data_IF_175957234927
#
_entry.id   IF_175957234927
#
_cell.length_a   1.000
_cell.length_b   1.000
_cell.length_c   1.000
_cell.angle_alpha   90.00
_cell.angle_beta   90.00
_cell.angle_gamma   90.00
#
_symmetry.space_group_name_H-M   'P 1'
#
loop_
_entity.id
_entity.type
_entity.pdbx_description
1 polymer ?
#
# COMPACT_ATOMS: atom_id res chain seq x y z
N UNK A 1 -8.83 -13.93 3.24
CA UNK A 1 -7.93 -12.15 3.66
C UNK A 1 -6.62 -13.23 3.68
N UNK A 2 -5.41 -12.26 3.18
CA UNK A 2 -4.08 -12.40 2.80
C UNK A 2 -3.33 -13.25 4.43
N UNK A 3 -4.03 -11.84 5.03
CA UNK A 3 -3.10 -10.71 6.19
C UNK A 3 -4.10 -10.95 7.69
N UNK A 4 -3.77 -10.75 9.00
CA UNK A 4 -4.55 -10.59 9.72
C UNK A 4 -4.47 -9.11 10.23
N UNK A 5 -3.45 -8.03 9.86
CA UNK A 5 -3.57 -6.88 10.09
C UNK A 5 -3.44 -6.19 8.54
N UNK A 6 -3.23 -4.75 8.37
CA UNK A 6 -4.03 -3.85 7.18
C UNK A 6 -1.90 -4.17 6.59
N UNK A 7 -1.73 -5.22 5.43
CA UNK A 7 -0.38 -4.94 5.22
C UNK A 7 0.63 -3.83 5.39
N UNK A 8 1.90 -3.56 5.82
CA UNK A 8 2.56 -2.23 5.96
C UNK A 8 3.93 -3.09 5.61
N UNK A 9 4.83 -2.88 5.14
CA UNK A 9 6.59 -4.05 5.12
C UNK A 9 7.23 -2.72 4.28
N UNK A 10 8.13 -3.86 4.03
CA UNK A 10 9.71 -2.46 3.34
C UNK A 10 10.05 -3.62 2.10
N UNK A 11 11.14 -2.68 1.41
CA UNK A 11 12.14 -3.58 0.21
C UNK A 11 13.13 -3.72 1.28
N UNK A 12 13.43 -4.88 1.77
CA UNK A 12 15.03 -5.16 1.90
C UNK A 12 16.11 -5.93 1.20
N UNK A 13 17.03 -5.37 0.75
CA UNK A 13 18.03 -5.88 0.33
C UNK A 13 19.63 -5.92 0.30
N UNK A 14 19.34 -5.98 2.49
CA UNK A 14 20.50 -6.43 2.67
C UNK A 14 20.58 -7.81 2.28
N UNK A 15 21.82 -8.55 3.28
CA UNK A 15 22.12 -9.90 2.57
C UNK A 15 22.28 -10.88 3.82
N UNK A 16 21.29 -12.17 4.07
CA UNK A 16 21.31 -12.95 4.83
C UNK A 16 22.42 -12.65 5.76
N UNK A 17 22.96 -13.14 6.89
CA UNK A 17 23.63 -12.70 7.99
C UNK A 17 24.43 -10.92 8.05
N UNK A 18 24.01 -10.33 7.39
CA UNK A 18 23.87 -8.72 7.16
C UNK A 18 23.35 -8.24 8.37
N UNK A 19 21.99 -8.80 8.68
CA UNK A 19 21.46 -8.68 9.87
C UNK A 19 20.57 -9.54 10.46
N UNK A 20 20.50 -9.72 12.09
CA UNK A 20 20.49 -10.77 12.60
C UNK A 20 18.94 -10.52 13.50
N UNK A 21 18.03 -11.50 14.68
CA UNK A 21 16.43 -11.23 14.29
C UNK A 21 16.65 -9.60 15.56
N UNK A 22 17.70 -9.24 16.17
CA UNK A 22 17.51 -7.96 16.48
C UNK A 22 16.82 -7.34 15.93
N UNK A 23 17.51 -6.86 14.96
CA UNK A 23 16.71 -6.22 13.50
C UNK A 23 14.82 -6.04 13.53
N UNK A 24 14.33 -6.97 13.50
CA UNK A 24 13.09 -7.36 13.74
C UNK A 24 12.38 -6.06 14.68
N UNK A 25 12.90 -5.72 15.89
CA UNK A 25 12.64 -4.79 16.84
C UNK A 25 12.51 -3.54 16.04
N UNK A 26 13.42 -3.30 14.79
CA UNK A 26 13.47 -1.76 14.06
C UNK A 26 12.06 -1.57 13.22
N UNK A 27 11.64 -3.69 13.02
CA UNK A 27 10.31 -3.54 12.39
C UNK A 27 9.19 -3.27 12.94
N UNK A 28 9.28 -3.95 13.71
CA UNK A 28 8.39 -3.58 15.26
C UNK A 28 7.90 -1.41 15.26
N UNK A 29 9.13 -1.39 15.42
CA UNK A 29 9.47 -0.13 16.02
C UNK A 29 8.68 0.71 14.88
N UNK A 30 8.65 0.58 13.54
CA UNK A 30 8.35 1.10 12.56
C UNK A 30 7.08 0.85 11.83
N UNK A 31 6.73 -0.16 13.15
CA UNK A 31 4.82 -0.41 12.33
C UNK A 31 4.78 -1.54 11.47
N UNK A 32 5.67 -1.89 10.92
CA UNK A 32 5.72 -3.73 9.98
C UNK A 32 4.76 -4.41 10.38
N UNK A 33 3.77 -4.72 9.63
CA UNK A 33 3.27 -6.05 9.67
C UNK A 33 3.58 -7.53 9.19
N UNK A 34 4.16 -6.74 7.97
CA UNK A 34 4.98 -7.84 7.63
C UNK A 34 6.71 -7.48 6.68
N UNK A 35 7.32 -7.54 6.26
CA UNK A 35 8.60 -7.33 5.52
C UNK A 35 9.13 -8.57 4.91
N UNK A 36 9.89 -8.32 3.57
CA UNK A 36 10.89 -8.87 3.03
C UNK A 36 11.88 -8.94 4.09
N UNK A 37 12.41 -10.14 3.74
CA UNK A 37 13.89 -10.67 4.27
C UNK A 37 14.75 -10.47 3.79
N UNK A 38 16.65 -10.61 4.13
CA UNK A 38 17.58 -10.26 3.50
C UNK A 38 17.49 -11.28 2.39
N UNK A 39 18.15 -11.26 1.34
CA UNK A 39 18.41 -11.98 0.30
C UNK A 39 19.18 -13.38 0.95
N UNK A 40 18.66 -14.56 0.85
CA UNK A 40 19.44 -15.80 0.67
C UNK A 40 19.73 -16.19 -0.39
N UNK A 41 20.87 -16.50 -0.83
CA UNK A 41 21.36 -17.38 -1.73
C UNK A 41 22.60 -17.94 -1.53
N UNK A 42 22.95 -19.37 -2.09
CA UNK A 42 23.67 -20.54 -1.93
C UNK A 42 24.77 -19.78 -1.04
N UNK A 43 25.63 -20.47 -0.19
CA UNK A 43 26.30 -20.62 1.00
C UNK A 43 25.63 -19.32 2.04
N UNK A 44 24.86 -18.95 2.07
CA UNK A 44 24.28 -18.17 3.20
C UNK A 44 23.86 -18.94 4.33
N UNK A 45 24.17 -18.81 5.53
CA UNK A 45 23.76 -19.48 6.77
C UNK A 45 22.08 -19.47 7.07
N UNK A 46 21.86 -20.79 6.91
CA UNK A 46 20.23 -20.97 7.22
C UNK A 46 19.51 -20.50 8.27
N UNK A 47 20.67 -20.52 9.36
CA UNK A 47 19.74 -20.46 11.25
C UNK A 47 19.61 -18.83 11.13
N UNK A 48 20.69 -18.68 10.52
CA UNK A 48 20.76 -16.84 10.48
C UNK A 48 19.03 -16.29 9.65
N UNK A 49 18.67 -16.72 8.74
CA UNK A 49 17.34 -17.10 8.18
C UNK A 49 16.64 -17.23 9.36
N UNK A 50 16.06 -18.22 9.82
CA UNK A 50 15.71 -19.21 10.88
C UNK A 50 15.53 -17.91 12.39
N UNK A 51 16.16 -17.44 12.30
CA UNK A 51 16.22 -16.71 13.64
C UNK A 51 15.70 -15.17 13.64
N UNK A 52 16.04 -14.88 12.19
CA UNK A 52 14.94 -13.42 11.68
C UNK A 52 13.31 -13.86 11.66
N UNK A 53 13.18 -15.23 11.02
CA UNK A 53 11.88 -15.58 11.17
C UNK A 53 11.15 -15.89 12.51
N UNK A 54 11.74 -16.52 13.20
CA UNK A 54 11.33 -16.82 14.49
C UNK A 54 11.20 -15.48 15.55
N UNK A 55 11.55 -14.32 15.41
CA UNK A 55 12.15 -13.21 15.98
C UNK A 55 10.81 -12.38 15.09
N UNK A 56 10.09 -12.40 14.11
CA UNK A 56 9.05 -12.56 13.60
C UNK A 56 8.11 -12.92 13.95
N UNK A 57 7.84 -14.40 14.14
CA UNK A 57 6.71 -15.01 14.43
C UNK A 57 6.42 -14.83 16.13
N UNK A 58 7.26 -13.99 16.65
CA UNK A 58 7.09 -13.59 18.12
C UNK A 58 6.23 -12.24 18.42
N UNK A 59 6.46 -11.65 17.35
CA UNK A 59 5.74 -10.17 17.26
C UNK A 59 4.94 -10.09 15.86
N UNK A 60 4.12 -11.42 15.86
CA UNK A 60 3.03 -11.36 14.70
C UNK A 60 3.86 -10.47 13.52
N UNK A 61 4.75 -10.34 12.90
CA UNK A 61 5.03 -9.75 11.84
C UNK A 61 5.67 -11.02 10.83
N UNK A 62 4.41 -11.01 9.53
CA UNK A 62 4.61 -11.69 8.07
C UNK A 62 6.29 -11.88 7.38
N UNK A 63 6.50 -12.84 6.78
CA UNK A 63 7.84 -12.52 6.03
C UNK A 63 7.44 -13.47 4.54
N UNK A 64 7.44 -12.19 3.80
CA UNK A 64 8.05 -12.70 2.15
C UNK A 64 9.61 -12.89 2.20
N UNK A 65 9.52 -14.05 2.13
CA UNK A 65 11.17 -14.91 2.11
C UNK A 65 11.74 -14.62 0.78
N UNK A 66 13.09 -13.44 0.56
CA UNK A 66 13.99 -13.35 -0.20
C UNK A 66 14.89 -14.59 -0.98
N UNK A 67 14.63 -15.53 -1.04
CA UNK A 67 15.05 -16.94 -1.46
C UNK A 67 15.46 -16.99 -3.11
N UNK A 68 16.64 -16.84 -3.59
CA UNK A 68 16.99 -16.93 -4.95
C UNK A 68 16.82 -18.40 -5.81
N UNK A 69 15.86 -19.44 -4.80
CA UNK A 69 16.22 -20.65 -5.58
C UNK A 69 14.43 -20.60 -5.78
N UNK A 70 14.17 -19.35 -5.24
CA UNK A 70 12.15 -18.64 -5.12
C UNK A 70 11.72 -18.26 -6.64
N UNK A 71 13.06 -17.47 -7.25
CA UNK A 71 12.86 -16.39 -8.36
C UNK A 71 12.38 -17.21 -9.40
N UNK A 72 12.04 -16.81 -10.32
CA UNK A 72 11.35 -16.78 -11.87
C UNK A 72 12.83 -17.31 -12.54
N UNK A 73 13.84 -17.08 -12.34
CA UNK A 73 15.37 -17.34 -12.72
C UNK A 73 16.14 -18.14 -11.78
N UNK A 74 15.29 -19.12 -11.27
CA UNK A 74 15.93 -20.23 -10.87
C UNK A 74 16.29 -21.52 -10.88
N UNK A 75 16.02 -21.80 -12.27
CA UNK A 75 16.25 -22.53 -13.35
C UNK A 75 15.92 -22.43 -14.93
N UNK A 76 16.15 -23.36 -15.58
CA UNK A 76 16.09 -23.17 -16.91
C UNK A 76 14.95 -24.09 -17.67
N UNK A 77 14.43 -24.93 -16.79
CA UNK A 77 13.88 -25.82 -16.60
C UNK A 77 12.31 -25.67 -15.55
N UNK A 78 11.01 -26.31 -15.77
CA UNK A 78 10.09 -26.16 -14.86
C UNK A 78 10.68 -27.12 -13.73
N UNK A 79 11.05 -28.23 -14.22
CA UNK A 79 11.46 -29.41 -13.15
C UNK A 79 12.82 -28.94 -12.54
N UNK A 80 13.57 -28.01 -12.61
CA UNK A 80 14.73 -27.58 -12.03
C UNK A 80 14.12 -26.35 -11.26
N UNK A 81 13.15 -25.27 -11.44
CA UNK A 81 12.30 -24.60 -11.05
C UNK A 81 11.58 -24.85 -9.78
N UNK A 82 10.89 -26.51 -9.92
CA UNK A 82 10.41 -26.63 -9.01
C UNK A 82 10.93 -27.48 -7.89
N UNK A 83 11.91 -28.16 -8.21
CA UNK A 83 12.90 -28.58 -7.16
C UNK A 83 13.78 -27.27 -6.36
N UNK A 84 13.83 -26.21 -7.02
CA UNK A 84 14.79 -25.41 -6.43
C UNK A 84 13.63 -25.06 -5.12
N UNK A 85 12.45 -24.49 -5.89
CA UNK A 85 11.60 -24.11 -5.10
C UNK A 85 11.49 -25.25 -3.99
N UNK A 86 11.31 -26.23 -3.80
CA UNK A 86 11.13 -27.14 -3.12
C UNK A 86 11.80 -27.26 -1.96
N UNK A 87 13.16 -27.09 -2.16
CA UNK A 87 13.89 -26.69 -1.15
C UNK A 87 13.79 -25.97 -0.49
N UNK A 88 13.87 -24.41 -0.87
CA UNK A 88 13.14 -23.20 0.08
C UNK A 88 12.08 -23.80 0.66
N UNK A 89 11.27 -23.72 0.47
CA UNK A 89 9.46 -24.24 0.97
C UNK A 89 10.30 -25.56 2.26
N UNK A 90 11.27 -26.22 2.31
CA UNK A 90 11.36 -27.28 3.06
C UNK A 90 12.47 -26.46 4.08
N UNK A 91 13.11 -25.69 3.80
CA UNK A 91 14.03 -24.73 4.98
C UNK A 91 12.95 -23.71 5.26
N UNK A 92 12.48 -23.01 4.54
CA UNK A 92 11.31 -21.51 5.04
C UNK A 92 10.32 -21.86 4.84
N UNK A 93 9.59 -22.37 4.47
CA UNK A 93 8.27 -22.39 3.91
C UNK A 93 6.97 -22.65 4.95
N UNK A 94 7.51 -23.43 5.72
CA UNK A 94 7.24 -24.16 6.45
C UNK A 94 6.73 -23.50 7.79
N UNK A 95 7.36 -21.98 7.94
CA UNK A 95 7.70 -21.05 9.03
C UNK A 95 6.41 -20.76 9.54
N UNK A 96 6.10 -20.32 10.86
CA UNK A 96 4.52 -19.64 11.19
C UNK A 96 4.51 -17.82 10.73
N UNK A 97 6.08 -17.47 10.30
CA UNK A 97 6.38 -16.38 9.60
C UNK A 97 6.33 -16.09 8.70
N UNK A 98 6.60 -17.07 7.75
CA UNK A 98 6.62 -17.00 6.68
C UNK A 98 5.15 -17.15 5.63
N UNK A 99 4.76 -15.51 5.26
CA UNK A 99 3.81 -15.36 4.41
C UNK A 99 3.98 -15.98 2.70
N UNK A 100 4.83 -15.98 2.29
CA UNK A 100 5.04 -16.54 0.98
C UNK A 100 6.87 -16.38 0.49
N UNK A 101 6.84 -16.33 -0.73
CA UNK A 101 8.35 -16.23 -1.50
C UNK A 101 8.23 -15.17 -2.28
N UNK A 102 9.42 -14.47 -2.78
CA UNK A 102 9.71 -13.29 -3.44
C UNK A 102 10.08 -13.63 -5.01
N UNK A 103 9.23 -13.66 -5.77
CA UNK A 103 9.27 -14.26 -7.40
C UNK A 103 10.13 -13.63 -8.22
N UNK A 104 10.72 -12.01 -8.03
CA UNK A 104 11.40 -11.27 -8.33
C UNK A 104 10.55 -10.07 -8.86
N UNK A 105 11.15 -8.92 -9.32
CA UNK A 105 11.40 -7.93 -9.94
C UNK A 105 10.96 -6.88 -11.14
N UNK A 106 10.10 -6.22 -11.85
CA UNK A 106 9.80 -6.19 -12.91
C UNK A 106 9.90 -6.93 -13.67
N UNK A 107 9.21 -7.93 -14.45
CA UNK A 107 9.18 -8.56 -15.53
C UNK A 107 8.55 -7.60 -16.70
N UNK A 108 9.70 -7.52 -17.68
CA UNK A 108 9.73 -6.67 -18.90
C UNK A 108 9.65 -7.07 -20.21
N UNK A 109 9.33 -8.31 -20.21
CA UNK A 109 10.05 -9.04 -21.28
C UNK A 109 8.58 -10.44 -21.40
N UNK A 110 7.63 -10.82 -22.72
CA UNK A 110 7.13 -11.67 -22.46
C UNK A 110 7.67 -13.00 -22.01
N UNK A 111 9.09 -13.26 -22.20
CA UNK A 111 9.56 -14.23 -21.81
C UNK A 111 9.74 -14.21 -20.39
N UNK A 112 9.82 -13.15 -19.76
CA UNK A 112 10.16 -12.62 -18.18
C UNK A 112 8.83 -13.03 -17.44
N UNK A 113 7.68 -12.37 -17.99
CA UNK A 113 6.36 -12.49 -17.77
C UNK A 113 5.95 -13.87 -17.68
N UNK A 114 6.19 -14.73 -18.50
CA UNK A 114 5.86 -16.50 -18.85
C UNK A 114 6.70 -16.74 -17.76
N UNK A 115 7.96 -16.94 -17.57
CA UNK A 115 8.73 -17.06 -16.66
C UNK A 115 8.28 -16.95 -14.79
N UNK A 116 7.78 -15.77 -14.88
CA UNK A 116 7.06 -15.48 -13.43
C UNK A 116 6.06 -16.24 -13.60
N UNK A 117 4.89 -15.84 -14.44
CA UNK A 117 3.79 -17.13 -14.52
C UNK A 117 3.82 -18.28 -14.09
N UNK A 118 5.12 -19.06 -14.27
CA UNK A 118 5.42 -20.59 -14.14
C UNK A 118 5.46 -20.26 -12.62
N UNK A 119 6.53 -19.80 -12.21
CA UNK A 119 7.16 -19.72 -10.95
C UNK A 119 6.11 -19.45 -10.08
N UNK A 120 5.30 -18.63 -10.02
CA UNK A 120 3.90 -18.09 -9.28
C UNK A 120 2.80 -19.78 -8.90
N UNK A 121 2.89 -20.27 -10.33
CA UNK A 121 1.94 -21.67 -10.29
C UNK A 121 2.79 -23.00 -10.09
N UNK A 122 3.84 -22.58 -9.58
CA UNK A 122 4.96 -23.77 -8.89
C UNK A 122 4.80 -23.47 -7.38
N UNK A 123 5.05 -22.37 -7.14
CA UNK A 123 4.95 -22.06 -5.82
C UNK A 123 4.02 -22.57 -5.18
N UNK A 124 2.40 -21.73 -5.82
CA UNK A 124 0.98 -22.50 -5.69
C UNK A 124 0.87 -23.90 -5.62
N UNK A 125 1.84 -24.46 -6.30
CA UNK A 125 1.43 -26.09 -6.80
C UNK A 125 1.88 -26.63 -5.35
N UNK A 126 3.28 -26.11 -4.99
CA UNK A 126 3.51 -26.70 -3.71
C UNK A 126 3.37 -26.31 -2.41
N UNK A 127 2.64 -25.31 -1.93
CA UNK A 127 2.72 -24.33 -1.21
C UNK A 127 1.82 -23.59 -1.18
N UNK A 128 0.68 -24.08 -1.44
CA UNK A 128 -1.32 -23.49 -1.57
C UNK A 128 -1.26 -22.63 -0.47
N UNK A 129 -0.77 -22.58 0.44
CA UNK A 129 -1.27 -21.73 2.04
C UNK A 129 -0.57 -20.45 1.83
N UNK A 130 0.54 -20.67 0.93
CA UNK A 130 1.41 -19.25 0.79
C UNK A 130 1.45 -18.75 -0.28
N UNK A 131 1.25 -17.12 -0.66
CA UNK A 131 1.13 -16.24 -1.30
C UNK A 131 2.17 -15.82 -1.68
N UNK A 132 3.20 -16.09 -3.28
CA UNK A 132 3.95 -15.77 -3.92
C UNK A 132 3.74 -14.16 -4.10
N UNK A 133 5.02 -13.62 -3.56
CA UNK A 133 4.82 -12.17 -4.12
C UNK A 133 5.86 -11.91 -5.47
N UNK A 134 4.86 -10.77 -6.21
CA UNK A 134 6.00 -10.31 -7.74
C UNK A 134 5.61 -9.30 -7.62
N UNK A 135 6.34 -8.02 -7.89
CA UNK A 135 6.29 -6.74 -8.10
C UNK A 135 6.43 -6.37 -9.46
N UNK A 136 6.03 -5.39 -10.05
CA UNK A 136 5.26 -4.71 -11.53
C UNK A 136 6.13 -3.37 -11.45
N UNK A 137 6.61 -3.11 -12.66
CA UNK A 137 6.69 -1.80 -13.06
C UNK A 137 5.64 -1.10 -12.64
N UNK A 138 5.74 0.46 -12.36
CA UNK A 138 4.45 1.62 -12.59
C UNK A 138 4.14 1.60 -13.88
N UNK A 139 2.63 1.81 -13.73
CA UNK A 139 2.11 2.05 -15.62
C UNK A 139 2.09 3.21 -15.94
N UNK A 140 2.49 3.23 -17.56
CA UNK A 140 2.51 4.26 -17.91
C UNK A 140 1.70 4.52 -19.22
N UNK A 141 1.71 5.82 -20.51
CA UNK A 141 0.59 5.05 -21.82
C UNK A 141 1.49 4.50 -22.37
N UNK A 142 0.97 3.48 -23.13
CA UNK A 142 1.89 2.74 -24.25
C UNK A 142 2.37 1.72 -23.96
N UNK A 143 2.27 1.38 -22.33
CA UNK A 143 2.76 -0.22 -21.97
C UNK A 143 2.39 -1.17 -22.52
N UNK A 144 0.55 -1.13 -22.76
CA UNK A 144 -0.07 -2.05 -23.58
C UNK A 144 0.43 -2.44 -25.05
N UNK A 145 0.74 -1.27 -25.79
CA UNK A 145 1.55 -1.95 -27.00
C UNK A 145 3.37 -2.31 -26.77
N UNK A 146 3.91 -1.94 -25.82
CA UNK A 146 5.32 -1.87 -25.72
C UNK A 146 5.78 -3.21 -24.65
N UNK A 147 5.07 -3.42 -24.15
CA UNK A 147 5.56 -4.90 -22.69
C UNK A 147 4.35 -5.74 -22.50
N UNK A 148 3.02 -4.97 -22.27
CA UNK A 148 2.29 -6.15 -21.88
C UNK A 148 1.53 -7.10 -23.09
N UNK A 149 1.61 -6.09 -24.33
CA UNK A 149 0.75 -6.73 -25.45
C UNK A 149 -1.05 -7.23 -25.18
N UNK A 150 -1.69 -6.07 -24.75
CA UNK A 150 -2.83 -6.03 -24.49
C UNK A 150 -3.93 -5.43 -24.74
N UNK A 151 -4.89 -5.01 -25.12
CA UNK A 151 -5.99 -3.93 -25.42
C UNK A 151 -5.89 -3.01 -24.19
N UNK A 152 -6.24 -3.69 -22.99
CA UNK A 152 -6.16 -2.77 -22.28
C UNK A 152 -4.98 -3.20 -20.68
N UNK A 153 -4.59 -2.16 -19.77
CA UNK A 153 -3.95 -2.76 -18.91
C UNK A 153 -5.39 -3.60 -18.22
N UNK A 154 -5.82 -3.51 -17.80
CA UNK A 154 -7.07 -4.63 -17.08
C UNK A 154 -6.97 -5.99 -17.75
N UNK A 155 -7.11 -6.03 -18.70
CA UNK A 155 -7.10 -7.03 -19.64
C UNK A 155 -6.02 -7.72 -19.70
N UNK A 156 -4.88 -6.98 -19.58
CA UNK A 156 -3.72 -7.49 -19.18
C UNK A 156 -3.79 -8.41 -17.91
N UNK A 157 -3.99 -7.65 -16.78
CA UNK A 157 -4.01 -8.30 -15.35
C UNK A 157 -4.73 -9.49 -15.07
N UNK A 158 -6.06 -9.48 -15.95
CA UNK A 158 -7.00 -10.31 -15.72
C UNK A 158 -6.13 -11.84 -16.20
N UNK A 159 -5.60 -11.82 -17.48
CA UNK A 159 -4.81 -12.41 -18.40
C UNK A 159 -3.74 -13.03 -17.40
N UNK A 160 -3.33 -12.51 -17.29
CA UNK A 160 -1.52 -12.95 -16.39
C UNK A 160 -2.15 -13.35 -15.31
N UNK A 161 -2.83 -13.08 -14.72
CA UNK A 161 -3.77 -13.40 -13.16
C UNK A 161 -4.36 -14.73 -13.65
N UNK A 162 -5.08 -15.31 -14.21
CA UNK A 162 -5.40 -16.72 -14.71
C UNK A 162 -4.57 -17.52 -15.15
N UNK A 163 -3.91 -16.71 -15.91
CA UNK A 163 -2.61 -17.65 -16.46
C UNK A 163 -1.43 -18.42 -14.99
N UNK A 164 -1.12 -17.31 -14.31
CA UNK A 164 -0.40 -17.08 -12.98
C UNK A 164 -0.97 -17.78 -11.33
N UNK A 165 -2.52 -17.50 -11.75
CA UNK A 165 -2.56 -17.57 -10.35
C UNK A 165 -2.43 -16.45 -9.12
N UNK A 166 -1.98 -15.20 -9.72
CA UNK A 166 -1.42 -14.50 -8.47
C UNK A 166 -2.51 -14.20 -7.72
N UNK A 167 -2.28 -13.75 -6.61
CA UNK A 167 -3.28 -13.12 -5.54
C UNK A 167 -3.10 -11.73 -5.11
N UNK A 168 -2.00 -10.97 -5.41
CA UNK A 168 -1.46 -9.72 -5.20
C UNK A 168 -0.95 -8.70 -6.79
N UNK A 169 -1.69 -7.85 -7.11
CA UNK A 169 -0.85 -7.03 -7.76
C UNK A 169 0.05 -5.87 -7.40
N UNK A 170 1.57 -6.12 -7.23
CA UNK A 170 1.83 -5.24 -6.87
C UNK A 170 2.63 -4.60 -7.73
N UNK A 171 3.40 -2.99 -7.53
CA UNK A 171 4.16 -1.87 -8.13
C UNK A 171 4.64 -1.05 -7.66
N UNK A 172 5.59 -0.41 -8.18
CA UNK A 172 6.30 1.03 -7.20
C UNK A 172 6.11 2.07 -7.98
N UNK A 173 6.02 3.49 -7.65
CA UNK A 173 5.96 4.42 -8.29
C UNK A 173 6.56 6.18 -7.20
N UNK A 174 7.62 6.21 -7.57
CA UNK A 174 8.25 7.26 -6.61
C UNK A 174 7.88 8.60 -7.38
N UNK A 175 7.21 9.00 -8.55
CA UNK A 175 7.08 10.16 -9.26
C UNK A 175 6.81 11.43 -8.09
N UNK A 176 5.54 10.87 -7.59
CA UNK A 176 4.80 11.93 -6.51
C UNK A 176 5.78 13.16 -5.40
N UNK A 177 7.20 12.41 -5.37
CA UNK A 177 7.78 12.96 -4.68
C UNK A 177 8.99 13.70 -5.75
N UNK A 178 8.62 13.93 -7.05
CA UNK A 178 9.70 14.66 -7.82
C UNK A 178 9.27 16.48 -7.16
N UNK A 179 9.83 17.33 -7.96
CA UNK A 179 9.55 19.00 -7.30
C UNK A 179 8.35 19.54 -7.75
N UNK A 180 7.58 20.06 -6.34
CA UNK A 180 6.49 20.24 -6.70
C UNK A 180 5.43 18.96 -6.79
N UNK A 181 4.67 19.90 -8.06
CA UNK A 181 3.38 18.42 -8.10
C UNK A 181 3.56 17.91 -9.40
N UNK A 182 4.78 17.90 -9.94
CA UNK A 182 5.48 17.47 -11.60
C UNK A 182 4.98 15.59 -11.78
N UNK A 183 4.74 14.99 -10.49
CA UNK A 183 4.58 13.55 -10.90
C UNK A 183 3.15 13.25 -9.87
N UNK A 184 2.50 14.09 -9.30
CA UNK A 184 1.56 13.94 -9.08
C UNK A 184 0.52 13.29 -9.66
N UNK A 185 0.26 13.47 -11.00
CA UNK A 185 -0.84 13.11 -11.88
C UNK A 185 -0.70 11.68 -12.52
N UNK A 186 0.66 11.58 -12.71
CA UNK A 186 1.05 9.95 -12.50
C UNK A 186 1.17 8.72 -11.28
N UNK A 187 1.36 9.29 -10.51
CA UNK A 187 1.08 8.32 -9.11
C UNK A 187 -0.45 8.26 -8.93
N UNK A 188 -1.54 9.08 -8.68
CA UNK A 188 -2.38 9.09 -9.23
C UNK A 188 -3.36 8.17 -10.23
N UNK A 189 -2.35 7.96 -11.58
CA UNK A 189 -2.95 7.33 -12.65
C UNK A 189 -2.68 5.96 -12.54
N UNK A 190 -1.29 5.69 -11.96
CA UNK A 190 -0.67 4.69 -11.25
C UNK A 190 -2.10 3.67 -10.17
N UNK A 191 -1.93 4.81 -9.02
CA UNK A 191 -3.10 3.91 -8.23
C UNK A 191 -4.24 3.68 -8.96
N UNK A 192 -4.88 4.09 -9.78
CA UNK A 192 -6.52 4.29 -10.13
C UNK A 192 -6.55 2.34 -11.01
N UNK A 193 -5.16 2.66 -11.95
CA UNK A 193 -4.87 1.60 -12.69
C UNK A 193 -4.46 0.15 -11.99
N UNK A 194 -4.13 0.59 -10.87
CA UNK A 194 -3.74 -0.91 -10.59
C UNK A 194 -4.97 -1.29 -9.80
N UNK A 195 -5.39 -0.11 -8.58
CA UNK A 195 -6.50 -0.59 -8.20
C UNK A 195 -7.81 -1.15 -9.17
N UNK A 196 -8.04 -0.13 -10.62
CA UNK A 196 -9.13 -1.32 -11.38
C UNK A 196 -8.62 -2.82 -11.44
N UNK A 197 -7.29 -2.88 -12.37
CA UNK A 197 -6.74 -3.86 -12.43
C UNK A 197 -7.19 -4.79 -11.66
N UNK A 198 -6.73 -4.77 -10.39
CA UNK A 198 -6.75 -5.94 -9.20
C UNK A 198 -8.34 -6.31 -9.34
N UNK A 199 -9.18 -5.12 -9.24
CA UNK A 199 -10.22 -5.21 -8.94
C UNK A 199 -11.48 -6.35 -10.31
N UNK A 200 -11.00 -6.29 -11.31
CA UNK A 200 -11.05 -6.60 -12.31
C UNK A 200 -10.50 -8.36 -12.39
N UNK A 201 -9.38 -8.24 -11.88
CA UNK A 201 -9.33 -9.71 -11.88
C UNK A 201 -9.57 -10.43 -10.44
N UNK A 202 -10.04 -9.81 -9.69
CA UNK A 202 -10.66 -10.10 -8.02
C UNK A 202 -9.47 -10.52 -6.95
N UNK A 203 -8.09 -9.70 -7.05
CA UNK A 203 -6.96 -9.89 -6.48
C UNK A 203 -6.91 -8.32 -5.84
N UNK A 204 -5.85 -8.54 -4.63
CA UNK A 204 -5.62 -7.51 -3.81
C UNK A 204 -4.43 -6.20 -4.11
N UNK A 205 -5.04 -5.13 -4.80
CA UNK A 205 -4.16 -4.07 -5.17
C UNK A 205 -2.62 -3.53 -4.53
N UNK A 206 -1.50 -4.07 -4.56
CA UNK A 206 -0.55 -3.81 -3.44
C UNK A 206 0.19 -2.54 -4.01
N UNK A 207 1.20 -1.20 -3.17
CA UNK A 207 1.78 -0.54 -3.95
C UNK A 207 3.14 -0.39 -3.31
N UNK A 208 4.35 0.04 -3.18
CA UNK A 208 5.28 0.54 -2.83
C UNK A 208 5.39 2.07 -3.21
N UNK A 209 5.41 2.88 -1.47
CA UNK A 209 5.51 4.17 -1.58
C UNK A 209 7.24 4.55 -1.31
N UNK A 210 7.64 5.21 -1.02
CA UNK A 210 8.70 6.24 -1.42
C UNK A 210 9.14 6.72 0.32
N UNK A 211 9.94 6.09 0.70
CA UNK A 211 10.61 6.81 2.04
C UNK A 211 12.25 7.26 1.84
N UNK A 212 13.00 6.79 1.09
CA UNK A 212 14.80 7.89 0.92
C UNK A 212 14.22 8.41 -0.26
N UNK A 213 14.83 9.90 -0.15
CA UNK A 213 15.18 10.51 -1.63
C UNK A 213 15.93 9.92 -2.13
N UNK A 214 16.31 10.28 -3.84
CA UNK A 214 16.68 9.77 -4.96
C UNK A 214 16.20 10.08 -6.12
N UNK A 215 17.18 10.32 -6.63
CA UNK A 215 17.43 11.00 -8.55
C UNK A 215 16.62 12.09 -8.11
N UNK A 216 16.13 12.60 -8.86
CA UNK A 216 15.02 13.90 -8.79
C UNK A 216 14.06 13.71 -7.29
N UNK A 217 13.85 12.78 -6.84
CA UNK A 217 12.76 12.72 -5.78
C UNK A 217 13.81 13.39 -4.56
N UNK A 218 12.80 13.93 -4.10
CA UNK A 218 13.15 14.98 -2.67
C UNK A 218 12.90 13.89 -1.85
N UNK A 219 13.44 14.17 -0.39
CA UNK A 219 13.40 12.67 0.70
C UNK A 219 12.12 13.31 1.35
N UNK A 220 10.97 12.42 1.86
CA UNK A 220 9.80 12.78 1.80
C UNK A 220 9.79 13.42 3.28
N UNK A 221 9.17 14.28 3.86
CA UNK A 221 8.91 14.77 4.85
C UNK A 221 7.39 13.59 6.07
N UNK A 222 7.22 14.37 7.46
CA UNK A 222 6.46 13.56 7.53
C UNK A 222 4.77 13.35 6.71
N UNK A 223 4.69 14.62 6.58
CA UNK A 223 3.73 14.95 5.53
C UNK A 223 3.34 14.41 4.06
N UNK A 224 4.09 14.29 3.87
CA UNK A 224 4.49 13.32 2.73
C UNK A 224 4.75 11.88 2.89
N UNK A 225 4.63 11.34 3.65
CA UNK A 225 4.98 9.98 4.18
C UNK A 225 3.23 9.46 4.42
N UNK A 226 2.42 10.90 5.51
CA UNK A 226 1.13 10.87 5.79
C UNK A 226 0.40 10.64 4.62
N UNK A 227 0.30 11.70 3.63
CA UNK A 227 -0.29 12.17 2.03
C UNK A 227 -0.03 10.71 1.28
N UNK A 228 1.09 10.15 1.04
CA UNK A 228 1.46 8.95 0.01
C UNK A 228 0.74 7.34 0.44
N UNK A 229 0.88 7.10 2.16
CA UNK A 229 0.06 6.59 2.56
C UNK A 229 -1.76 5.95 2.66
N UNK A 230 -1.93 7.90 2.98
CA UNK A 230 -3.87 7.72 3.21
C UNK A 230 -4.01 7.84 1.65
N UNK A 231 -3.25 8.81 0.85
CA UNK A 231 -4.18 8.60 -0.49
C UNK A 231 -4.53 7.34 -1.14
N UNK A 232 -2.78 6.42 -0.96
CA UNK A 232 -3.07 5.15 -1.29
C UNK A 232 -3.93 4.40 -0.96
N UNK A 233 -4.43 4.35 0.12
CA UNK A 233 -5.50 3.78 0.83
C UNK A 233 -6.50 4.50 0.21
N UNK A 234 -7.00 5.53 0.56
CA UNK A 234 -8.52 5.98 0.03
C UNK A 234 -8.49 6.20 -1.54
N UNK A 235 -7.35 5.34 -2.49
CA UNK A 235 -7.80 4.76 -3.46
C UNK A 235 -7.80 3.24 -4.26
N UNK A 236 -8.23 3.05 -2.41
CA UNK A 236 -8.38 0.94 -2.70
C UNK A 236 -7.67 0.41 -2.89
N UNK A 237 -5.76 1.19 -2.74
CA UNK A 237 -4.59 0.00 -2.09
C UNK A 237 -5.04 -0.73 -0.72
N UNK A 238 -4.34 -1.93 -0.72
CA UNK A 238 -4.60 -2.69 -0.01
C UNK A 238 -3.49 -3.25 0.79
N UNK A 239 -2.02 -3.08 0.41
CA UNK A 239 -1.01 -3.05 0.70
C UNK A 239 0.18 -2.02 0.40
N UNK A 240 0.89 -1.85 1.62
CA UNK A 240 1.96 -0.85 1.74
C UNK A 240 3.13 -1.61 1.56
N UNK A 241 4.51 -1.30 0.61
CA UNK A 241 5.75 -1.34 1.10
C UNK A 241 6.19 0.07 0.78
N UNK A 242 7.16 0.27 1.52
CA UNK A 242 7.95 1.69 1.75
C UNK A 242 9.56 1.16 1.10
N UNK A 243 9.97 2.10 0.20
CA UNK A 243 11.28 2.10 -0.87
C UNK A 243 12.40 2.59 0.25
N UNK A 244 12.78 2.31 0.86
CA UNK A 244 13.95 0.88 1.70
C UNK A 244 14.59 1.22 2.60
N UNK A 245 14.28 0.44 3.71
CA UNK A 245 14.31 0.89 5.33
C UNK A 245 15.37 1.03 5.14
N UNK A 246 16.69 0.04 4.70
CA UNK A 246 18.28 -0.30 5.40
C UNK A 246 19.41 0.64 3.77
N UNK A 247 19.74 1.49 4.18
CA UNK A 247 20.84 1.61 3.29
C UNK A 247 22.26 0.54 3.58
N UNK A 248 23.01 0.46 2.52
CA UNK A 248 23.92 -1.01 3.13
C UNK A 248 25.07 0.26 2.81
N UNK A 249 24.80 0.81 1.78
CA UNK A 249 26.27 1.64 1.02
C UNK A 249 25.87 2.70 0.86
N UNK A 250 27.04 3.77 0.21
CA UNK A 250 26.87 5.07 -0.33
C UNK A 250 26.65 4.61 -1.83
N UNK A 251 25.38 4.81 -2.38
CA UNK A 251 25.21 4.19 -3.98
C UNK A 251 24.16 5.24 -4.73
N UNK A 252 24.08 5.33 -5.46
CA UNK A 252 23.59 6.40 -6.77
C UNK A 252 23.27 7.59 -5.55
N UNK A 253 22.47 8.53 -5.96
CA UNK A 253 22.43 9.90 -5.07
C UNK A 253 21.46 9.87 -4.08
N UNK A 254 21.36 8.28 -3.19
CA UNK A 254 19.96 7.77 -1.75
C UNK A 254 20.69 8.71 -0.86
N UNK A 255 19.29 9.32 -0.11
CA UNK A 255 19.48 10.02 0.76
C UNK A 255 18.36 10.12 1.91
N UNK A 256 19.15 10.07 3.19
CA UNK A 256 18.23 10.28 4.32
C UNK A 256 17.41 8.77 4.64
N UNK A 257 17.63 7.62 4.14
CA UNK A 257 16.98 6.23 4.64
C UNK A 257 16.63 6.36 5.90
N UNK A 258 15.49 5.31 6.12
CA UNK A 258 15.25 5.51 7.48
C UNK A 258 16.17 4.66 8.27
N UNK A 259 16.79 3.51 7.73
CA UNK A 259 18.64 3.66 8.79
C UNK A 259 19.77 3.69 7.93
N UNK A 260 20.29 4.17 8.20
CA UNK A 260 21.62 4.71 7.64
C UNK A 260 22.62 3.70 7.13
N UNK A 261 23.65 3.94 6.24
CA UNK A 261 24.79 3.01 6.08
C UNK A 261 25.21 2.32 7.54
N UNK A 262 25.44 3.34 8.42
CA UNK A 262 26.34 3.02 9.45
C UNK A 262 25.12 1.95 10.42
N UNK A 263 23.98 2.01 10.07
CA UNK A 263 23.12 1.41 10.77
C UNK A 263 22.42 2.09 11.96
N UNK A 264 22.35 3.39 11.79
CA UNK A 264 21.65 4.25 12.55
C UNK A 264 20.39 4.68 12.32
N UNK A 265 19.53 4.92 13.31
CA UNK A 265 18.08 5.05 12.45
C UNK A 265 18.04 6.99 12.68
N UNK A 266 17.54 7.31 11.31
CA UNK A 266 17.27 8.80 11.06
C UNK A 266 16.38 9.07 11.62
N UNK A 267 15.99 10.80 11.45
CA UNK A 267 14.44 11.38 11.72
C UNK A 267 13.39 10.53 10.44
N UNK A 268 13.92 10.15 9.34
CA UNK A 268 13.07 9.49 8.79
C UNK A 268 12.01 8.08 9.04
N UNK A 269 13.30 7.49 10.02
CA UNK A 269 12.78 6.34 10.85
C UNK A 269 11.56 7.05 11.86
N UNK A 270 11.75 7.88 12.28
CA UNK A 270 10.68 8.07 13.57
C UNK A 270 9.08 9.05 12.70
N UNK A 271 9.82 9.91 11.87
CA UNK A 271 8.64 10.48 11.06
C UNK A 271 7.72 9.22 10.51
N UNK A 272 8.42 7.86 9.62
CA UNK A 272 7.93 6.50 9.34
C UNK A 272 6.99 6.04 10.17
N UNK A 273 7.80 5.52 11.18
CA UNK A 273 7.26 5.07 12.72
C UNK A 273 5.94 5.89 13.16
N UNK A 274 5.54 6.75 13.44
CA UNK A 274 4.45 7.94 13.76
C UNK A 274 3.37 7.44 12.55
N UNK A 275 3.62 7.74 11.70
CA UNK A 275 3.13 7.39 10.59
C UNK A 275 1.75 5.66 10.04
N UNK A 276 3.24 5.32 10.19
CA UNK A 276 2.75 3.99 10.15
C UNK A 276 2.10 3.57 11.44
N UNK A 277 2.32 3.74 12.52
CA UNK A 277 1.53 3.42 13.82
C UNK A 277 0.30 3.89 13.84
N UNK A 278 0.37 5.04 14.28
CA UNK A 278 -0.98 5.83 13.61
C UNK A 278 -2.25 5.13 12.90
N UNK A 279 -1.87 4.87 11.60
CA UNK A 279 -3.10 4.41 10.46
C UNK A 279 -2.96 3.31 11.01
N UNK A 280 -2.14 2.30 11.56
CA UNK A 280 -2.41 0.47 11.74
C UNK A 280 -3.23 0.99 13.24
N UNK A 281 -3.00 2.21 14.36
CA UNK A 281 -3.83 1.94 15.46
C UNK A 281 -5.22 2.69 15.06
N UNK A 282 -5.38 3.57 14.04
CA UNK A 282 -6.92 3.64 14.03
C UNK A 282 -7.39 3.22 12.75
N UNK A 283 -7.28 3.33 11.65
CA UNK A 283 -7.65 2.42 10.59
C UNK A 283 -7.76 0.86 9.84
N UNK A 284 -6.24 0.39 10.16
CA UNK A 284 -5.97 -0.91 9.97
C UNK A 284 -6.70 -2.05 9.91
N UNK A 285 -7.79 -2.08 10.67
CA UNK A 285 -8.60 -2.75 11.05
C UNK A 285 -9.87 -2.68 9.98
N UNK A 286 -10.47 -1.38 9.88
CA UNK A 286 -11.38 -1.29 8.98
C UNK A 286 -10.81 -1.35 7.69
N UNK A 287 -9.73 -0.56 7.30
CA UNK A 287 -9.33 -0.59 5.70
C UNK A 287 -8.89 -2.12 5.42
N UNK A 288 -8.49 -3.00 5.90
CA UNK A 288 -8.23 -4.56 6.03
C UNK A 288 -9.93 -5.27 5.61
N UNK A 289 -10.82 -4.94 5.98
CA UNK A 289 -11.58 -5.78 6.27
C UNK A 289 -12.64 -4.81 4.96
N UNK A 290 -13.18 -3.80 4.90
CA UNK A 290 -13.57 -3.02 4.16
C UNK A 290 -13.75 -3.20 2.48
N UNK A 291 -14.49 -3.22 1.79
CA UNK A 291 -14.65 -3.49 -0.01
C UNK A 291 -14.45 -1.75 -0.18
N UNK A 292 -13.59 -0.99 -1.19
CA UNK A 292 -13.44 -0.62 -1.95
C UNK A 292 -14.68 -0.22 -2.97
N UNK A 293 -15.52 0.94 -3.13
CA UNK A 293 -16.47 1.40 -4.02
C UNK A 293 -15.89 2.72 -5.20
N UNK A 294 -15.02 2.73 -4.90
CA UNK A 294 -14.77 4.09 -6.16
C UNK A 294 -13.84 5.26 -4.85
N UNK A 295 -12.80 6.30 -5.86
CA UNK A 295 -12.61 6.96 -5.49
C UNK A 295 -12.96 8.44 -6.27
N UNK A 296 -12.91 9.81 -5.80
CA UNK A 296 -12.99 10.77 -6.12
C UNK A 296 -12.40 11.70 -5.87
N UNK A 297 -12.06 12.81 -6.91
CA UNK A 297 -11.24 14.26 -6.30
C UNK A 297 -12.08 15.39 -6.39
N UNK A 298 -11.71 16.23 -5.17
CA UNK A 298 -12.10 17.93 -5.24
C UNK A 298 -11.57 18.56 -6.36
N UNK A 299 -12.31 19.73 -6.10
CA UNK A 299 -11.34 20.80 -6.75
C UNK A 299 -10.74 20.76 -7.86
N UNK A 300 -9.76 19.47 -7.96
CA UNK A 300 -8.94 19.32 -8.92
C UNK A 300 -8.41 17.82 -9.30
N UNK A 301 -8.81 17.59 -9.98
CA UNK A 301 -8.49 15.67 -10.76
C UNK A 301 -7.26 15.72 -11.09
N UNK A 302 -6.85 14.41 -10.84
CA UNK A 302 -5.14 13.52 -10.68
C UNK A 302 -5.67 12.17 -11.62
N UNK A 303 -4.48 11.85 -12.62
CA UNK A 303 -4.32 10.77 -12.79
C UNK A 303 -5.74 9.70 -13.23
N UNK A 304 -6.89 11.00 -14.04
CA UNK A 304 -8.05 10.53 -14.57
C UNK A 304 -9.04 9.78 -13.45
N UNK A 305 -8.89 10.62 -12.23
CA UNK A 305 -10.05 10.34 -11.27
C UNK A 305 -10.90 11.23 -11.21
N UNK A 306 -12.61 10.55 -11.51
CA UNK A 306 -13.44 11.40 -11.54
C UNK A 306 -13.46 12.87 -10.38
N UNK A 307 -14.17 13.83 -10.72
CA UNK A 307 -14.37 15.06 -9.51
C UNK A 307 -15.66 14.34 -9.04
N UNK A 308 -15.64 14.56 -7.63
CA UNK A 308 -16.84 14.80 -7.05
C UNK A 308 -17.84 15.78 -7.59
N UNK A 309 -19.02 15.15 -8.26
CA UNK A 309 -19.91 15.91 -8.66
C UNK A 309 -21.24 16.10 -7.74
N UNK A 310 -21.55 17.46 -6.79
CA UNK A 310 -22.41 17.79 -5.91
C UNK A 310 -23.84 17.04 -6.35
N UNK A 311 -24.29 16.41 -5.26
CA UNK A 311 -25.55 15.63 -6.12
C UNK A 311 -25.56 14.40 -6.86
N UNK A 312 -24.76 13.98 -7.01
CA UNK A 312 -24.74 13.28 -8.26
C UNK A 312 -23.85 12.47 -8.08
N UNK A 313 -22.80 12.47 -7.46
CA UNK A 313 -21.61 11.07 -7.33
C UNK A 313 -22.54 10.01 -5.83
N UNK A 314 -22.77 10.79 -5.01
CA UNK A 314 -23.65 9.58 -4.12
C UNK A 314 -25.37 10.23 -3.43
N UNK A 315 -25.45 9.27 -2.86
CA UNK A 315 -27.01 9.48 -2.56
C UNK A 315 -27.14 10.14 -1.34
N UNK A 316 -26.31 10.07 -0.42
CA UNK A 316 -26.45 10.47 1.20
C UNK A 316 -25.21 11.56 1.46
N UNK A 317 -23.81 11.89 0.74
CA UNK A 317 -22.96 12.40 -0.02
C UNK A 317 -23.32 13.44 -0.79
N UNK A 318 -23.81 14.62 -0.65
CA UNK A 318 -24.42 15.34 -1.65
C UNK A 318 -23.20 16.23 -2.12
N UNK A 319 -22.25 16.89 -1.31
CA UNK A 319 -21.37 17.22 -1.60
C UNK A 319 -19.67 17.23 -0.70
N UNK A 320 -18.58 17.64 -0.70
CA UNK A 320 -17.30 18.25 0.11
C UNK A 320 -16.98 19.21 -0.14
N UNK A 321 -16.54 19.91 0.96
CA UNK A 321 -16.26 21.35 0.57
C UNK A 321 -15.17 21.73 1.53
N UNK A 322 -14.16 22.71 0.88
CA UNK A 322 -13.14 23.31 1.99
C UNK A 322 -13.28 24.47 1.89
N UNK A 323 -13.08 25.26 3.51
CA UNK A 323 -12.98 26.65 3.18
C UNK A 323 -11.83 27.17 2.56
N UNK A 324 -10.91 26.63 3.11
CA UNK A 324 -9.57 27.06 2.18
C UNK A 324 -9.37 26.89 1.05
N UNK A 325 -10.63 26.37 0.18
CA UNK A 325 -10.41 25.95 -1.10
C UNK A 325 -9.34 24.85 -1.58
N UNK A 326 -8.86 23.63 -0.76
CA UNK A 326 -8.09 22.53 -1.02
C UNK A 326 -8.91 21.76 -1.82
N UNK A 327 -8.30 20.70 -2.31
CA UNK A 327 -8.55 19.73 -2.52
C UNK A 327 -8.89 18.70 -1.45
N UNK A 328 -9.58 17.59 -1.86
CA UNK A 328 -9.74 16.02 -1.06
C UNK A 328 -9.27 14.95 -2.20
N UNK A 329 -9.24 14.04 -1.57
CA UNK A 329 -9.11 12.49 -2.12
C UNK A 329 -10.20 12.02 -1.02
N UNK A 330 -11.73 11.40 -1.94
CA UNK A 330 -12.82 10.94 -1.09
C UNK A 330 -12.88 9.80 -1.65
N UNK A 331 -12.25 8.40 -0.94
CA UNK A 331 -12.63 7.06 -1.49
C UNK A 331 -14.07 6.82 -0.62
N UNK A 332 -15.00 5.53 -1.17
CA UNK A 332 -15.82 5.37 -0.74
C UNK A 332 -15.33 3.69 -0.39
N UNK A 333 -16.35 3.35 0.81
CA UNK A 333 -16.12 1.84 1.65
C UNK A 333 -17.13 1.07 1.54
N UNK A 334 -17.16 0.02 2.28
CA UNK A 334 -18.73 -0.76 2.72
C UNK A 334 -17.45 -1.89 3.69
N UNK A 335 -18.17 -1.89 4.72
CA UNK A 335 -17.95 -2.88 6.04
C UNK A 335 -19.01 -3.23 7.09
N UNK A 336 -19.07 -4.62 6.96
CA UNK A 336 -20.74 -5.10 7.60
C UNK A 336 -21.86 -4.43 7.49
N UNK A 337 -21.71 -3.84 6.11
CA UNK A 337 -23.41 -3.03 5.59
C UNK A 337 -23.35 -2.16 5.63
N UNK A 338 -22.17 -1.50 6.78
CA UNK A 338 -22.16 -0.03 6.82
C UNK A 338 -20.93 0.77 5.61
N UNK A 339 -21.65 2.02 5.52
CA UNK A 339 -20.80 2.81 3.98
C UNK A 339 -19.97 3.46 4.78
N UNK A 340 -19.08 3.75 4.42
CA UNK A 340 -17.65 4.68 4.92
C UNK A 340 -17.35 5.76 4.04
N UNK A 341 -16.96 6.85 4.35
CA UNK A 341 -16.35 7.81 3.75
C UNK A 341 -15.04 8.37 3.97
N UNK A 342 -14.24 7.99 3.35
CA UNK A 342 -12.54 8.45 4.06
C UNK A 342 -12.31 10.04 2.85
N UNK A 343 -12.18 11.08 3.79
CA UNK A 343 -11.69 12.07 3.64
C UNK A 343 -10.30 12.59 3.65
N UNK A 344 -9.10 12.70 2.75
CA UNK A 344 -7.83 12.87 2.77
C UNK A 344 -7.44 14.48 2.11
N UNK A 345 -7.49 15.04 2.95
CA UNK A 345 -6.73 16.56 2.78
C UNK A 345 -5.80 15.95 1.23
N UNK A 346 -5.56 16.37 0.10
CA UNK A 346 -4.92 16.44 -0.82
C UNK A 346 -3.49 17.29 -0.96
N UNK A 347 -3.54 18.19 -0.28
CA UNK A 347 -2.33 19.10 -0.10
C UNK A 347 -1.51 18.43 0.85
N UNK A 348 -0.10 18.38 0.20
CA UNK A 348 0.94 18.35 1.23
C UNK A 348 1.98 19.42 1.85
N UNK A 349 1.39 20.65 2.05
CA UNK A 349 1.80 22.03 2.37
C UNK A 349 0.44 22.46 3.45
N UNK A 350 -0.25 22.51 2.97
CA UNK A 350 -1.66 23.56 3.67
C UNK A 350 -2.38 22.75 4.72
N UNK A 351 -2.89 23.27 5.77
CA UNK A 351 -4.48 22.51 6.46
C UNK A 351 -5.19 23.18 6.16
N UNK A 352 -6.47 22.14 5.86
CA UNK A 352 -7.90 22.99 5.63
C UNK A 352 -9.20 22.46 6.46
N UNK A 353 -9.84 22.82 6.34
CA UNK A 353 -11.30 22.51 6.83
C UNK A 353 -12.25 21.85 5.94
N UNK A 354 -12.34 20.42 6.31
CA UNK A 354 -13.00 19.81 4.84
C UNK A 354 -14.58 19.34 5.39
N UNK A 355 -15.47 19.87 4.61
CA UNK A 355 -17.11 19.68 5.32
C UNK A 355 -17.50 18.77 4.69
N UNK A 356 -18.37 18.12 5.15
CA UNK A 356 -19.19 16.81 3.97
C UNK A 356 -21.03 17.58 4.42
N UNK A 357 -21.45 17.00 3.00
CA UNK A 357 -22.44 17.55 3.31
C UNK A 357 -23.56 16.47 2.93
N UNK A 358 -24.63 16.19 3.87
CA UNK A 358 -25.55 15.33 3.88
C UNK A 358 -27.17 15.56 3.94
N UNK A 359 -28.35 15.02 3.07
CA UNK A 359 -29.54 15.54 3.40
C UNK A 359 -30.08 15.24 5.13
N UNK A 360 -30.73 16.90 5.33
CA UNK A 360 -31.57 16.61 6.77
C UNK A 360 -32.14 15.76 7.44
N UNK A 361 -32.14 14.43 6.53
CA UNK A 361 -32.79 13.34 6.79
C UNK A 361 -32.28 12.53 7.38
N UNK A 362 -30.58 12.06 6.76
CA UNK A 362 -29.82 11.82 7.11
C UNK A 362 -29.55 11.09 8.54
N UNK A 363 -29.76 9.78 8.65
CA UNK A 363 -30.00 9.03 10.29
C UNK A 363 -28.66 8.39 10.81
N UNK A 364 -27.17 8.39 9.64
CA UNK A 364 -25.78 7.87 10.61
C UNK A 364 -25.64 9.18 9.81
N UNK A 365 -24.67 10.11 10.37
CA UNK A 365 -23.90 10.64 10.09
C UNK A 365 -22.50 11.13 11.24
N UNK A 366 -21.72 9.99 11.12
CA UNK A 366 -20.72 10.21 12.19
C UNK A 366 -19.14 9.74 12.15
N UNK A 367 -18.10 10.11 13.08
CA UNK A 367 -16.92 10.24 12.75
C UNK A 367 -16.14 8.93 13.19
N UNK A 368 -15.53 8.57 12.59
CA UNK A 368 -14.67 7.10 13.26
C UNK A 368 -13.36 7.91 13.63
N UNK A 369 -13.45 7.15 14.84
CA UNK A 369 -12.43 7.47 16.00
C UNK A 369 -11.16 7.00 16.08
N UNK A 370 -9.95 7.43 17.58
CA UNK A 370 -9.35 6.75 17.44
C UNK A 370 -8.82 5.93 17.94
N UNK A 371 -9.91 5.33 19.10
CA UNK A 371 -10.44 4.48 19.86
C UNK A 371 -11.35 3.11 19.00
N UNK A 372 -11.06 3.20 17.15
CA UNK A 372 -12.09 2.22 16.76
C UNK A 372 -13.57 1.98 16.65
N UNK A 373 -14.08 3.61 17.60
CA UNK A 373 -15.57 3.60 17.68
C UNK A 373 -16.04 4.86 16.86
N UNK A 374 -17.57 4.61 15.97
CA UNK A 374 -17.68 5.78 15.63
C UNK A 374 -18.78 6.70 16.47
N UNK A 375 -18.69 8.00 16.53
CA UNK A 375 -19.21 9.53 17.69
C UNK A 375 -20.18 10.40 16.63
N UNK A 376 -21.57 10.42 16.61
CA UNK A 376 -21.77 11.73 16.22
C UNK A 376 -21.14 12.78 15.84
N UNK A 377 -20.90 13.09 14.55
CA UNK A 377 -20.68 13.87 14.43
C UNK A 377 -20.72 15.61 14.94
N UNK A 378 -22.05 16.09 15.31
CA UNK A 378 -22.72 16.58 16.19
C UNK A 378 -21.97 16.29 17.35
N UNK A 379 -21.78 15.55 18.47
CA UNK A 379 -21.13 15.79 19.33
C UNK A 379 -19.61 15.41 19.34
N UNK A 380 -19.05 15.49 18.22
CA UNK A 380 -17.77 16.18 17.72
C UNK A 380 -17.07 17.18 18.28
N UNK A 381 -16.15 17.42 18.59
CA UNK A 381 -15.55 18.59 19.67
C UNK A 381 -13.94 18.79 19.15
N UNK A 382 -13.16 19.88 19.15
CA UNK A 382 -11.88 20.40 18.73
C UNK A 382 -11.27 20.55 17.01
N UNK A 383 -11.71 19.64 16.89
CA UNK A 383 -11.23 19.82 15.43
C UNK A 383 -12.32 20.02 14.17
N UNK A 384 -13.66 19.10 14.76
CA UNK A 384 -14.39 19.28 13.83
C UNK A 384 -15.65 20.71 13.91
N UNK A 385 -16.66 20.69 12.95
CA UNK A 385 -17.24 21.73 12.65
C UNK A 385 -18.47 20.23 12.61
N UNK A 386 -19.83 21.44 12.58
CA UNK A 386 -21.27 20.84 12.58
C UNK A 386 -22.42 22.23 12.93
N UNK A 387 -23.21 21.45 11.49
CA UNK A 387 -24.26 23.05 11.69
C UNK A 387 -25.29 22.41 10.92
N UNK A 388 -26.82 22.69 10.85
CA UNK A 388 -27.29 22.38 9.96
C UNK A 388 -28.08 23.37 9.39
N UNK A 389 -28.68 23.12 7.82
CA UNK A 389 -29.39 23.83 7.41
C UNK A 389 -30.52 23.77 7.18
N UNK A 390 -31.43 24.33 6.31
CA UNK A 390 -33.28 24.07 6.04
C UNK A 390 -33.21 22.56 5.69
N UNK A 391 -32.35 22.05 4.92
CA UNK A 391 -31.78 20.68 4.11
C UNK A 391 -30.88 19.92 3.85
N UNK A 392 -29.85 20.40 4.55
CA UNK A 392 -28.92 19.57 5.13
C UNK A 392 -28.52 19.16 6.76
N UNK A 393 -27.28 18.33 6.67
CA UNK A 393 -26.66 18.65 7.82
C UNK A 393 -25.25 18.54 7.50
N UNK A 394 -24.61 19.43 7.74
CA UNK A 394 -23.23 20.17 7.34
C UNK A 394 -22.15 19.71 8.88
N UNK A 395 -20.88 18.93 8.61
CA UNK A 395 -20.43 18.73 9.05
C UNK A 395 -18.55 18.15 8.83
N UNK A 396 -18.00 18.50 9.61
CA UNK A 396 -16.49 17.58 9.51
C UNK A 396 -15.18 17.75 10.38
N UNK A 397 -14.30 17.44 9.58
CA UNK A 397 -12.39 18.09 10.53
C UNK A 397 -11.81 19.20 9.80
N UNK A 398 -10.85 19.58 10.76
CA UNK A 398 -9.61 20.79 10.34
C UNK A 398 -9.03 18.77 10.06
N UNK A 399 -8.12 18.95 8.50
CA UNK A 399 -7.32 18.14 7.84
C UNK A 399 -5.84 18.86 7.72
N UNK A 400 -4.62 18.26 8.72
CA UNK A 400 -3.37 18.26 8.44
C UNK A 400 -2.85 17.96 6.58
N UNK A 401 -1.87 18.38 6.33
CA UNK A 401 -1.49 17.87 5.24
C UNK A 401 -1.58 16.56 5.06
N UNK A 402 -2.33 16.21 4.05
CA UNK A 402 -1.93 14.04 3.43
C UNK A 402 -2.73 13.80 5.06
N UNK A 403 -3.64 14.44 6.38
CA UNK A 403 -4.26 13.65 7.01
C UNK A 403 -5.55 13.19 6.06
N UNK A 404 -5.99 12.14 6.92
CA UNK A 404 -7.27 11.12 6.55
C UNK A 404 -8.37 11.40 7.47
N UNK A 405 -9.16 11.51 7.77
CA UNK A 405 -10.40 11.54 8.39
C UNK A 405 -11.92 10.42 7.57
N UNK A 406 -12.47 9.37 8.79
CA UNK A 406 -13.12 8.82 8.12
C UNK A 406 -14.48 8.80 8.59
N UNK A 407 -15.46 8.90 7.61
CA UNK A 407 -16.72 8.96 8.46
C UNK A 407 -17.82 7.98 7.97
N UNK A 408 -19.02 7.20 8.88
CA UNK A 408 -19.68 6.50 9.02
C UNK A 408 -21.20 7.36 8.16
N UNK A 409 -21.55 6.80 6.90
CA UNK A 409 -23.45 7.60 7.06
C UNK A 409 -24.15 6.34 6.35
N UNK A 410 -25.39 7.33 6.55
CA UNK A 410 -26.68 6.46 6.03
C UNK A 410 -27.88 6.86 6.22
N UNK A 411 -29.02 6.35 5.13
CA UNK A 411 -30.27 6.38 5.16
C UNK A 411 -30.73 6.09 6.57
#
# INVERSE_FOLDING_TARGET
>A
MIMNKFPIGFWNYTRTGDLGPEAVKDWADLGMTFALSPEYYDGCDKEAMLGILDACAERDIKVIVSDHRARWWSGETAEECEAQFKAAYEDFGRHPATLGFHIGDEPTTPEKFEAAARANRIQLKIAPELTPHLNFLPYWQGQEESILHAPTFEDWVERFTAESGLKILCYDCYVQMNPEEEGTHQYFTNLRKFAAGAEAAGIEPWTTLLSVGHFRYRVPSEDDLRWQLNTAVASGMKGILWFFVYEREPVSNYRLPPIDEFGERTETFARLSRVNRHFLHQFGDLFLRAEHLGTFHTVKSYGGYPLFEAGKTDDVLTDVTCDQGLAAVVGFFREGGDKYVAVVNNSVKESGLFVLHVPKDTKTFERFTWNRTCVRLKDASWDACYYETDTELCGGDWLAPGQMKVYRIGK
#
